data_IF_807207555870
#
_entry.id   IF_807207555870
#
_cell.length_a   1.000
_cell.length_b   1.000
_cell.length_c   1.000
_cell.angle_alpha   90.00
_cell.angle_beta   90.00
_cell.angle_gamma   90.00
#
_symmetry.space_group_name_H-M   'P 1'
#
loop_
_entity.id
_entity.type
_entity.pdbx_description
1 polymer ?
#
# COMPACT_ATOMS: atom_id res chain seq x y z
N UNK A 1 9.62 27.89 7.73
CA UNK A 1 9.60 26.44 7.53
C UNK A 1 9.05 25.42 6.62
N UNK A 2 10.02 26.28 5.64
CA UNK A 2 9.55 25.72 4.46
C UNK A 2 9.20 24.10 3.49
N UNK A 3 8.48 23.53 4.48
CA UNK A 3 7.94 22.02 3.80
C UNK A 3 7.03 22.51 2.43
N UNK A 4 7.93 21.94 1.26
CA UNK A 4 7.30 21.80 0.06
C UNK A 4 5.80 21.43 0.13
N UNK A 5 5.93 20.35 0.93
CA UNK A 5 4.15 19.38 1.09
C UNK A 5 3.47 20.15 1.86
N UNK A 6 3.54 21.17 2.16
CA UNK A 6 2.49 22.62 2.95
C UNK A 6 1.79 23.43 1.69
N UNK A 7 2.51 23.34 0.66
CA UNK A 7 1.93 23.87 -0.30
C UNK A 7 0.43 23.37 -0.23
N UNK A 8 -0.21 24.69 -0.70
CA UNK A 8 -1.54 24.89 -1.43
C UNK A 8 -1.81 23.96 -2.69
N UNK A 9 -0.89 24.16 -3.41
CA UNK A 9 -0.99 23.72 -4.20
C UNK A 9 -0.51 21.74 -4.36
N UNK A 10 0.46 21.51 -3.19
CA UNK A 10 1.19 20.25 -3.62
C UNK A 10 -0.28 19.54 -2.72
N UNK A 11 -1.11 19.96 -1.36
CA UNK A 11 -2.27 19.46 -0.95
C UNK A 11 -3.47 19.17 -1.91
N UNK A 12 -3.99 20.22 -2.59
CA UNK A 12 -5.00 20.00 -3.80
C UNK A 12 -4.57 18.58 -4.52
N UNK A 13 -3.14 18.88 -5.44
CA UNK A 13 -2.80 17.65 -5.94
C UNK A 13 -2.66 16.66 -5.23
N UNK A 14 -2.58 16.16 -4.13
CA UNK A 14 -2.92 15.38 -3.01
C UNK A 14 -4.03 14.95 -2.99
N UNK A 15 -4.72 15.41 -2.39
CA UNK A 15 -6.26 15.17 -2.21
C UNK A 15 -7.25 14.84 -3.66
N UNK A 16 -6.61 15.55 -4.89
CA UNK A 16 -6.94 14.81 -6.96
C UNK A 16 -6.70 13.53 -6.28
N UNK A 17 -5.42 13.46 -6.83
CA UNK A 17 -4.72 12.74 -7.25
C UNK A 17 -4.29 11.36 -6.22
N UNK A 18 -3.70 11.41 -4.89
CA UNK A 18 -3.41 10.31 -3.84
C UNK A 18 -5.02 9.66 -3.68
N UNK A 19 -4.31 7.90 -3.96
CA UNK A 19 -5.21 7.24 -3.53
C UNK A 19 -4.77 6.85 -2.22
N UNK A 20 -5.32 6.64 -1.48
CA UNK A 20 -4.60 6.02 -0.04
C UNK A 20 -4.46 4.71 0.05
N UNK A 21 -2.97 4.19 0.07
CA UNK A 21 -3.05 2.53 0.05
C UNK A 21 -3.84 1.74 0.62
N UNK A 22 -3.64 2.64 2.68
CA UNK A 22 -4.66 1.87 3.39
C UNK A 22 -6.12 1.75 3.23
N UNK A 23 -7.14 2.99 2.34
CA UNK A 23 -7.96 2.98 2.19
C UNK A 23 -8.37 1.91 0.84
N UNK A 24 -7.50 1.38 0.52
CA UNK A 24 -7.11 0.47 -0.90
C UNK A 24 -7.06 -1.00 -0.49
N UNK A 25 -6.40 -1.08 0.41
CA UNK A 25 -6.23 -2.38 1.39
C UNK A 25 -7.49 -2.59 1.79
N UNK A 26 -8.46 -1.82 2.59
CA UNK A 26 -9.48 -2.16 3.34
C UNK A 26 -10.99 -2.25 2.19
N UNK A 27 -10.94 -1.43 1.13
CA UNK A 27 -11.85 -1.82 0.30
C UNK A 27 -11.73 -3.18 -0.10
N UNK A 28 -10.32 -3.60 -0.97
CA UNK A 28 -9.80 -4.63 -1.07
C UNK A 28 -10.64 -6.08 -0.39
N UNK A 29 -10.27 -5.59 0.81
CA UNK A 29 -10.77 -6.67 2.08
C UNK A 29 -12.32 -6.70 1.99
N UNK A 30 -13.20 -6.06 2.02
CA UNK A 30 -14.12 -5.82 1.68
C UNK A 30 -15.02 -6.48 0.65
N UNK A 31 -14.26 -6.80 -0.61
CA UNK A 31 -14.94 -7.03 -1.95
C UNK A 31 -14.80 -8.76 -1.67
N UNK A 32 -13.49 -9.22 -1.02
CA UNK A 32 -12.85 -10.44 -0.96
C UNK A 32 -14.31 -10.85 0.18
N UNK A 33 -15.04 -10.11 1.14
CA UNK A 33 -15.91 -10.69 1.88
C UNK A 33 -16.95 -10.64 1.50
N UNK A 34 -17.53 -10.40 0.42
CA UNK A 34 -19.17 -10.18 -0.15
C UNK A 34 -18.53 -11.30 -1.34
N UNK A 35 -18.73 -12.25 -0.74
CA UNK A 35 -18.89 -13.53 -2.00
C UNK A 35 -20.46 -13.68 -2.28
N UNK A 36 -20.81 -13.58 -3.35
CA UNK A 36 -22.17 -13.77 -3.92
C UNK A 36 -21.89 -14.68 -5.27
N UNK A 37 -22.89 -15.21 -5.95
CA UNK A 37 -22.49 -15.95 -7.22
C UNK A 37 -22.22 -15.23 -8.46
N UNK A 38 -22.55 -13.70 -7.90
CA UNK A 38 -22.28 -12.40 -8.89
C UNK A 38 -20.92 -11.74 -8.95
N UNK A 39 -20.40 -11.86 -7.74
CA UNK A 39 -18.91 -11.23 -7.03
C UNK A 39 -18.17 -12.26 -7.09
N UNK A 40 -17.96 -13.30 -7.32
CA UNK A 40 -16.97 -14.80 -7.12
C UNK A 40 -15.62 -14.02 -7.89
N UNK A 41 -15.96 -13.10 -8.86
CA UNK A 41 -14.79 -12.89 -9.88
C UNK A 41 -14.37 -11.70 -9.10
N UNK A 42 -14.95 -10.98 -8.58
CA UNK A 42 -14.49 -9.66 -8.60
C UNK A 42 -13.83 -9.96 -6.96
N UNK A 43 -14.35 -10.82 -6.14
CA UNK A 43 -13.45 -11.24 -4.91
C UNK A 43 -12.37 -11.79 -5.54
N UNK A 44 -12.07 -12.91 -6.48
CA UNK A 44 -11.07 -13.63 -6.57
C UNK A 44 -9.59 -12.19 -7.24
N UNK A 45 -10.74 -11.06 -8.06
CA UNK A 45 -9.35 -10.46 -8.61
C UNK A 45 -8.79 -9.40 -7.41
N UNK A 46 -10.10 -9.04 -6.73
CA UNK A 46 -9.17 -8.21 -5.16
C UNK A 46 -8.03 -9.42 -4.46
N UNK A 47 -9.03 -10.82 -4.31
CA UNK A 47 -7.43 -11.30 -3.68
C UNK A 47 -6.38 -11.06 -4.58
N UNK A 48 -6.47 -11.28 -5.56
CA UNK A 48 -5.01 -10.95 -6.85
C UNK A 48 -4.44 -10.58 -6.50
N UNK A 49 -4.75 -8.98 -6.25
CA UNK A 49 -4.35 -7.38 -6.53
C UNK A 49 -3.96 -7.21 -4.63
N UNK A 50 -4.51 -7.88 -3.67
CA UNK A 50 -3.79 -8.19 -2.35
C UNK A 50 -2.41 -8.81 -2.30
N UNK A 51 -2.53 -10.19 -3.07
CA UNK A 51 -1.67 -10.96 -2.72
C UNK A 51 0.20 -10.32 -3.51
N UNK A 52 -0.48 -9.49 -4.24
CA UNK A 52 0.71 -9.00 -5.00
C UNK A 52 0.74 -7.32 -4.32
N UNK A 53 0.62 -6.91 -3.67
CA UNK A 53 0.69 -5.64 -3.22
C UNK A 53 1.57 -5.58 -2.05
N UNK A 54 2.35 -4.32 -2.61
CA UNK A 54 3.56 -4.61 -1.25
C UNK A 54 3.77 -2.78 -1.06
N UNK A 55 4.01 -2.62 0.28
CA UNK A 55 3.73 -1.17 0.97
C UNK A 55 5.07 -0.76 0.57
N UNK A 56 5.10 0.68 -0.05
CA UNK A 56 6.45 1.30 -0.28
C UNK A 56 7.25 1.70 0.47
N UNK A 57 7.19 1.20 1.91
CA UNK A 57 8.10 1.38 2.54
C UNK A 57 9.01 0.15 3.10
N UNK A 58 10.29 0.23 2.72
CA UNK A 58 10.89 -1.20 3.32
C UNK A 58 12.26 -0.63 4.55
N UNK A 59 12.40 -1.07 6.13
CA UNK A 59 13.57 -1.05 6.28
C UNK A 59 14.90 -2.04 5.64
N UNK A 60 16.38 -1.66 5.93
CA UNK A 60 17.09 -2.41 5.56
C UNK A 60 18.46 -1.44 6.29
N UNK A 61 19.19 -2.91 6.73
CA UNK A 61 20.39 -3.09 7.06
C UNK A 61 21.67 -3.04 6.47
N UNK A 62 22.31 -2.26 5.96
CA UNK A 62 24.05 -2.29 5.20
C UNK A 62 25.25 -2.54 5.99
N UNK A 63 26.18 -2.95 5.28
CA UNK A 63 27.51 -2.71 5.45
C UNK A 63 27.87 -1.59 4.85
N UNK A 64 28.99 -1.04 5.40
CA UNK A 64 29.79 0.31 4.20
C UNK A 64 29.84 -0.57 2.93
N UNK A 65 30.51 -1.68 2.46
CA UNK A 65 30.29 -1.84 1.12
C UNK A 65 28.81 -2.00 0.91
N UNK A 66 28.24 -1.95 0.87
CA UNK A 66 26.68 -2.43 0.52
C UNK A 66 26.08 -3.67 0.46
N UNK A 67 26.64 -4.39 1.19
CA UNK A 67 26.23 -5.60 1.65
C UNK A 67 24.84 -5.81 2.34
N UNK A 68 23.96 -6.46 1.90
CA UNK A 68 22.64 -5.86 2.84
C UNK A 68 22.74 -7.49 3.61
N UNK A 69 22.65 -7.05 5.00
CA UNK A 69 22.50 -7.98 5.67
C UNK A 69 20.73 -8.25 6.27
N UNK A 70 20.16 -7.42 5.98
CA UNK A 70 18.88 -7.37 6.75
C UNK A 70 17.81 -6.79 5.78
N UNK A 71 16.32 -6.99 5.43
CA UNK A 71 15.59 -6.05 5.18
C UNK A 71 14.01 -6.14 5.52
N UNK A 72 13.10 -5.46 6.01
CA UNK A 72 11.80 -5.89 6.30
C UNK A 72 10.96 -4.43 5.48
N UNK A 73 9.67 -5.20 4.65
CA UNK A 73 8.87 -4.67 3.99
C UNK A 73 7.70 -4.33 5.09
N UNK A 74 7.07 -3.55 5.52
CA UNK A 74 5.81 -2.60 5.67
C UNK A 74 4.77 -3.88 6.06
N UNK A 75 4.83 -4.70 5.21
CA UNK A 75 3.87 -5.55 5.35
C UNK A 75 3.58 -6.30 6.02
N UNK A 76 5.08 -7.09 6.21
CA UNK A 76 5.36 -8.02 7.19
C UNK A 76 5.14 -7.60 8.97
N UNK A 77 5.31 -5.88 9.16
CA UNK A 77 5.49 -5.37 10.40
C UNK A 77 3.72 -5.59 10.54
N UNK A 78 3.09 -4.92 9.36
CA UNK A 78 1.51 -4.62 9.59
C UNK A 78 0.58 -6.35 9.45
N UNK A 79 1.10 -6.54 9.16
CA UNK A 79 -0.08 -8.03 8.61
C UNK A 79 -0.99 -7.60 7.68
N UNK A 80 -0.66 -7.05 6.71
CA UNK A 80 -1.20 -6.63 5.33
C UNK A 80 -1.71 -7.84 4.66
#
# INVERSE_FOLDING_TARGET
>A
SDLVLESSAVLNLLREQFVSTWALVVDLKAIIGNQSDDTIKDSQRAKQALDNYAFPVESMIQQIDGTVISKINANDLLNI
#
